data_IF_802322529366
#
_entry.id   IF_802322529366
#
_cell.length_a   1.000
_cell.length_b   1.000
_cell.length_c   1.000
_cell.angle_alpha   90.00
_cell.angle_beta   90.00
_cell.angle_gamma   90.00
#
_symmetry.space_group_name_H-M   'P 1'
#
loop_
_entity.id
_entity.type
_entity.pdbx_description
1 polymer ?
#
# COMPACT_ATOMS: atom_id res chain seq x y z
N UNK A 1 -5.92 16.11 -7.09
CA UNK A 1 -5.99 16.67 -5.73
C UNK A 1 -4.72 16.14 -5.03
N UNK A 2 -4.11 16.66 -3.84
CA UNK A 2 -3.29 16.41 -2.58
C UNK A 2 -3.77 15.68 -1.48
N UNK A 3 -4.69 14.32 -1.44
CA UNK A 3 -5.78 13.69 -0.08
C UNK A 3 -5.09 14.68 0.94
N UNK A 4 -4.18 14.54 2.04
CA UNK A 4 -3.67 14.82 2.80
C UNK A 4 -3.91 16.27 3.11
N UNK A 5 -4.08 17.54 2.49
CA UNK A 5 -4.40 18.65 2.17
C UNK A 5 -6.14 19.00 1.81
N UNK A 6 -6.43 18.16 1.54
CA UNK A 6 -8.20 18.16 1.43
C UNK A 6 -8.50 17.83 2.82
N UNK A 7 -7.77 16.66 3.05
CA UNK A 7 -8.31 15.66 4.29
C UNK A 7 -8.11 17.34 5.49
N UNK A 8 -7.05 17.61 6.16
CA UNK A 8 -6.42 18.78 6.69
C UNK A 8 -7.14 19.98 6.43
N UNK A 9 -7.75 20.49 5.39
CA UNK A 9 -9.03 21.40 5.18
C UNK A 9 -10.22 21.26 5.45
N UNK A 10 -10.62 20.00 5.43
CA UNK A 10 -12.00 19.66 5.47
C UNK A 10 -12.36 19.73 7.09
N UNK A 11 -11.59 18.70 7.38
CA UNK A 11 -11.57 18.29 9.29
C UNK A 11 -11.28 19.90 9.98
N UNK A 12 -10.03 20.56 9.29
CA UNK A 12 -9.97 21.80 9.98
C UNK A 12 -11.31 22.60 10.31
N UNK A 13 -11.66 23.06 8.65
CA UNK A 13 -13.35 23.30 8.61
C UNK A 13 -14.30 23.05 9.59
N UNK A 14 -14.27 21.86 9.52
CA UNK A 14 -15.64 21.45 10.50
C UNK A 14 -15.31 21.31 12.00
N UNK A 15 -14.20 21.23 12.46
CA UNK A 15 -13.31 21.71 13.64
C UNK A 15 -14.14 22.72 13.88
N UNK A 16 -13.84 24.29 13.32
CA UNK A 16 -14.05 25.20 13.86
C UNK A 16 -15.33 25.96 13.42
N UNK A 17 -16.32 25.19 12.56
CA UNK A 17 -17.97 25.76 11.75
C UNK A 17 -18.72 24.61 12.46
N UNK A 18 -18.51 23.54 12.54
CA UNK A 18 -19.13 22.13 12.45
C UNK A 18 -19.87 21.74 14.31
N UNK A 19 -21.34 21.86 14.87
CA UNK A 19 -21.43 21.58 15.93
C UNK A 19 -22.00 19.78 15.24
N UNK A 20 -21.26 18.94 14.53
CA UNK A 20 -22.06 17.83 14.37
C UNK A 20 -23.48 17.25 15.30
N UNK A 21 -24.68 17.03 14.82
CA UNK A 21 -25.28 16.69 15.61
C UNK A 21 -25.06 15.25 16.11
N UNK A 22 -25.69 14.02 16.97
CA UNK A 22 -25.65 13.06 17.13
C UNK A 22 -26.05 12.49 15.71
N UNK A 23 -25.28 10.58 15.28
CA UNK A 23 -24.86 10.22 14.74
C UNK A 23 -25.72 9.08 15.15
N UNK A 24 -26.37 7.86 14.30
CA UNK A 24 -26.45 6.79 14.61
C UNK A 24 -25.68 5.72 13.58
N UNK A 25 -24.68 4.73 14.60
CA UNK A 25 -24.00 3.56 14.16
C UNK A 25 -24.76 2.52 14.02
N UNK A 26 -23.81 2.22 13.15
CA UNK A 26 -24.46 0.52 12.03
C UNK A 26 -25.29 -0.16 13.23
N UNK A 27 -24.44 -0.18 14.87
CA UNK A 27 -24.84 -1.16 15.97
C UNK A 27 -26.13 0.01 16.88
N UNK A 28 -26.98 0.84 15.93
CA UNK A 28 -28.12 1.55 16.37
C UNK A 28 -27.46 2.21 17.47
N UNK A 29 -26.66 2.19 17.98
CA UNK A 29 -25.96 3.19 19.26
C UNK A 29 -25.49 4.56 19.17
N UNK A 30 -25.53 5.63 19.87
CA UNK A 30 -25.58 7.16 19.24
C UNK A 30 -23.84 7.66 19.19
N UNK A 31 -24.08 8.22 17.99
CA UNK A 31 -22.14 8.64 18.72
C UNK A 31 -22.05 10.09 18.91
N UNK A 32 -21.70 10.60 20.13
CA UNK A 32 -21.70 11.95 20.23
C UNK A 32 -21.45 13.02 19.54
N UNK A 33 -21.57 14.00 19.34
CA UNK A 33 -20.70 15.19 18.83
C UNK A 33 -19.62 15.07 19.49
N UNK A 34 -19.17 15.11 20.54
CA UNK A 34 -18.17 15.15 20.92
C UNK A 34 -16.57 14.10 20.58
N UNK A 35 -17.29 13.37 20.55
CA UNK A 35 -17.13 11.84 19.98
C UNK A 35 -16.40 12.11 18.20
N UNK A 36 -17.10 12.95 17.74
CA UNK A 36 -17.23 13.25 16.05
C UNK A 36 -15.90 14.51 16.21
N UNK A 37 -16.15 15.12 16.75
CA UNK A 37 -14.89 16.05 17.35
C UNK A 37 -14.04 15.70 17.37
N UNK A 38 -13.61 14.67 18.22
CA UNK A 38 -12.63 14.75 18.98
C UNK A 38 -12.03 13.79 17.50
N UNK A 39 -12.32 13.10 16.99
CA UNK A 39 -11.76 12.18 16.15
C UNK A 39 -11.28 13.11 14.66
N UNK A 40 -12.19 14.27 14.55
CA UNK A 40 -11.97 14.95 13.39
C UNK A 40 -9.96 16.29 14.14
N UNK A 41 -10.22 16.29 15.45
CA UNK A 41 -8.76 16.25 15.73
C UNK A 41 -7.96 15.40 16.17
N UNK A 42 -7.99 14.64 16.37
CA UNK A 42 -7.18 13.37 16.10
C UNK A 42 -6.19 13.44 15.03
N UNK A 43 -6.92 13.49 13.78
CA UNK A 43 -6.53 12.85 12.49
C UNK A 43 -5.96 14.45 11.62
N UNK A 44 -6.06 15.35 12.22
CA UNK A 44 -5.69 16.40 12.05
C UNK A 44 -4.25 16.93 13.17
N UNK A 45 -4.30 16.55 14.14
CA UNK A 45 -3.38 16.37 15.14
C UNK A 45 -1.95 15.36 14.76
N UNK A 46 -2.50 13.99 13.90
CA UNK A 46 -1.75 13.18 13.37
C UNK A 46 -1.13 13.55 11.60
N UNK A 47 -1.77 14.19 11.37
CA UNK A 47 -1.39 14.46 9.93
C UNK A 47 -0.24 16.17 10.35
N UNK A 48 0.05 16.43 11.25
CA UNK A 48 0.43 18.00 11.99
C UNK A 48 1.84 17.43 12.18
N UNK A 49 2.09 16.03 12.80
CA UNK A 49 3.04 15.10 13.43
C UNK A 49 3.52 14.57 12.18
N UNK A 50 2.77 13.71 11.46
CA UNK A 50 3.50 12.65 10.43
C UNK A 50 4.47 13.16 9.26
N UNK A 51 5.73 12.11 9.30
CA UNK A 51 6.45 12.75 8.01
C UNK A 51 5.77 12.81 6.71
N UNK A 52 4.96 13.35 5.89
CA UNK A 52 4.45 13.05 4.41
C UNK A 52 5.26 12.70 3.31
N UNK A 53 5.05 11.79 2.80
CA UNK A 53 5.57 11.51 2.05
C UNK A 53 4.64 11.59 0.49
N UNK A 54 5.11 12.10 -0.64
CA UNK A 54 3.91 11.89 -1.58
C UNK A 54 4.95 11.10 -2.88
N UNK A 55 3.98 9.79 -3.44
CA UNK A 55 4.89 9.37 -4.23
C UNK A 55 4.51 9.61 -5.76
N UNK A 56 5.18 10.44 -6.74
CA UNK A 56 4.35 10.25 -8.06
C UNK A 56 4.47 8.85 -8.78
N UNK A 57 3.35 8.98 -9.69
CA UNK A 57 3.26 7.95 -10.27
C UNK A 57 4.20 6.93 -10.78
N UNK A 58 5.61 7.29 -11.36
CA UNK A 58 6.37 6.54 -11.32
C UNK A 58 7.59 5.68 -10.09
N UNK A 59 7.28 6.70 -9.31
CA UNK A 59 7.85 6.27 -8.08
C UNK A 59 6.81 4.85 -6.84
N UNK A 60 5.44 5.29 -7.32
CA UNK A 60 4.89 4.43 -6.75
C UNK A 60 5.04 3.06 -7.67
N UNK A 61 4.81 2.93 -9.15
CA UNK A 61 5.02 2.21 -9.71
C UNK A 61 6.34 0.86 -9.83
N UNK A 62 7.41 2.34 -9.79
CA UNK A 62 8.41 0.95 -9.30
C UNK A 62 8.65 -0.10 -8.31
N UNK A 63 7.97 1.00 -6.85
CA UNK A 63 7.81 -0.03 -5.34
C UNK A 63 6.76 -0.79 -5.36
N UNK A 64 5.54 -0.48 -6.07
CA UNK A 64 4.57 -1.71 -6.52
C UNK A 64 5.38 -2.77 -7.39
N UNK A 65 6.44 -2.40 -8.83
CA UNK A 65 7.01 -3.82 -8.96
C UNK A 65 8.26 -4.32 -8.07
N UNK A 66 8.68 -3.50 -7.26
CA UNK A 66 9.41 -4.63 -6.38
C UNK A 66 8.49 -4.92 -5.31
N UNK A 67 7.31 -4.68 -4.70
CA UNK A 67 6.48 -5.40 -4.15
C UNK A 67 5.52 -7.01 -4.64
N UNK A 68 5.84 -6.38 -5.85
CA UNK A 68 5.26 -7.45 -7.00
C UNK A 68 6.09 -8.76 -6.78
N UNK A 69 7.92 -8.86 -6.72
CA UNK A 69 8.89 -9.38 -6.86
C UNK A 69 8.16 -10.28 -5.20
N UNK A 70 7.97 -9.62 -4.17
CA UNK A 70 7.76 -10.05 -3.15
C UNK A 70 6.30 -11.13 -2.93
N UNK A 71 5.27 -10.46 -2.94
CA UNK A 71 4.06 -10.79 -2.93
C UNK A 71 3.19 -11.53 -4.20
N UNK A 72 3.79 -11.41 -5.16
CA UNK A 72 3.03 -11.80 -6.74
C UNK A 72 1.30 -11.46 -6.47
N UNK A 73 0.98 -11.76 -7.79
CA UNK A 73 -0.37 -12.39 -8.25
C UNK A 73 -1.12 -13.62 -8.18
N UNK A 74 -2.40 -14.16 -8.36
CA UNK A 74 -3.21 -12.92 -7.11
C UNK A 74 -2.77 -13.13 -5.84
N UNK A 75 -2.86 -11.91 -5.22
CA UNK A 75 -2.64 -11.50 -3.40
C UNK A 75 -3.75 -11.69 -2.44
N UNK A 76 -4.65 -11.91 -3.50
CA UNK A 76 -6.44 -12.11 -2.38
C UNK A 76 -6.26 -13.27 -1.97
N UNK A 77 -5.72 -14.30 -2.57
CA UNK A 77 -5.79 -15.44 -1.86
C UNK A 77 -4.48 -16.17 -0.85
N UNK A 78 -4.04 -15.13 -0.52
CA UNK A 78 -2.24 -14.70 0.19
C UNK A 78 -2.92 -14.71 1.95
N UNK A 79 -2.39 -15.32 2.56
CA UNK A 79 -2.67 -15.09 4.27
C UNK A 79 -1.74 -13.78 4.69
N UNK A 80 -1.91 -12.95 5.01
CA UNK A 80 -1.22 -11.79 5.82
C UNK A 80 0.21 -12.25 6.50
N UNK A 81 0.45 -13.44 6.97
CA UNK A 81 1.69 -13.96 7.31
C UNK A 81 2.60 -13.94 6.68
N UNK A 82 2.03 -14.21 5.14
CA UNK A 82 3.09 -13.93 4.00
C UNK A 82 4.03 -12.65 3.88
N UNK A 83 3.06 -11.59 4.53
CA UNK A 83 3.95 -9.76 3.87
C UNK A 83 4.68 -10.23 5.38
N UNK A 84 4.79 -10.75 6.43
CA UNK A 84 5.61 -10.74 7.73
C UNK A 84 7.36 -11.02 7.20
N UNK A 85 7.12 -11.51 6.42
CA UNK A 85 8.63 -12.20 5.83
C UNK A 85 9.14 -11.19 5.52
N UNK A 86 8.72 -10.06 4.87
CA UNK A 86 9.59 -9.01 3.44
C UNK A 86 9.10 -7.58 5.07
N UNK A 87 8.31 -7.16 5.38
CA UNK A 87 8.49 -6.08 6.32
C UNK A 87 8.58 -6.02 7.33
N UNK A 88 8.83 -7.06 8.16
CA UNK A 88 9.24 -7.19 9.53
C UNK A 88 10.82 -6.61 10.12
N UNK A 89 11.70 -6.85 9.11
CA UNK A 89 12.90 -5.91 8.70
C UNK A 89 13.22 -4.86 8.02
N UNK A 90 11.75 -4.04 7.78
CA UNK A 90 11.91 -3.13 7.58
C UNK A 90 11.97 -1.59 8.47
N UNK A 91 13.02 -1.43 8.42
CA UNK A 91 13.08 -0.07 10.11
C UNK A 91 12.02 1.45 9.27
N UNK A 92 11.66 2.31 10.00
CA UNK A 92 10.37 3.38 10.12
C UNK A 92 11.67 4.49 9.83
N UNK A 93 11.29 5.25 8.67
CA UNK A 93 12.25 6.48 8.69
C UNK A 93 11.52 7.53 9.94
N UNK A 94 10.46 7.80 10.11
CA UNK A 94 9.84 8.11 11.26
C UNK A 94 8.79 7.19 11.97
N UNK A 95 8.01 7.76 13.44
CA UNK A 95 7.05 7.26 14.23
C UNK A 95 5.70 7.42 13.55
N UNK A 96 5.55 8.19 12.82
CA UNK A 96 4.28 8.60 12.28
C UNK A 96 4.45 9.48 10.73
N UNK A 97 3.71 8.25 9.58
CA UNK A 97 4.38 8.62 7.73
C UNK A 97 2.88 8.62 7.70
N UNK A 98 2.79 9.19 6.80
CA UNK A 98 1.63 9.74 5.72
C UNK A 98 2.38 9.13 4.50
N UNK A 99 1.78 7.60 3.56
CA UNK A 99 2.36 8.00 2.06
C UNK A 99 1.00 8.18 1.58
N UNK A 100 1.14 9.06 0.35
CA UNK A 100 0.08 9.00 -0.37
C UNK A 100 0.53 8.66 -2.18
N UNK A 101 -0.38 8.56 -2.78
CA UNK A 101 0.14 8.16 -4.52
C UNK A 101 -1.35 8.13 -5.05
N UNK A 102 -1.59 8.44 -6.22
CA UNK A 102 -2.43 8.44 -7.60
C UNK A 102 -2.39 6.97 -7.70
N UNK A 103 -3.66 6.10 -7.06
CA UNK A 103 -4.07 4.50 -7.41
C UNK A 103 -4.84 4.50 -8.83
N UNK A 104 -5.08 5.46 -9.62
CA UNK A 104 -5.14 5.27 -10.65
C UNK A 104 -4.53 5.53 -12.14
N UNK A 105 -3.76 6.12 -11.67
CA UNK A 105 -2.35 5.94 -12.40
C UNK A 105 -1.33 4.77 -11.97
N UNK A 106 -1.45 4.33 -10.75
CA UNK A 106 -0.39 2.68 -10.26
C UNK A 106 -1.37 1.90 -11.01
N UNK A 107 -2.74 1.49 -11.07
CA UNK A 107 -3.80 0.31 -12.05
C UNK A 107 -3.58 0.70 -13.31
N UNK A 108 -3.05 2.11 -14.17
CA UNK A 108 -2.68 1.71 -15.36
C UNK A 108 -1.77 1.67 -16.02
N UNK A 109 -1.10 1.81 -14.52
CA UNK A 109 0.29 0.83 -14.99
C UNK A 109 0.48 -0.57 -15.03
N UNK A 110 -0.35 -1.10 -14.11
CA UNK A 110 -0.51 -2.41 -13.78
C UNK A 110 -1.09 -2.83 -15.42
N UNK A 111 -2.05 -2.39 -15.61
CA UNK A 111 -3.09 -2.45 -16.77
C UNK A 111 -1.87 -2.78 -17.87
N UNK A 112 -0.90 -1.38 -18.01
CA UNK A 112 0.25 -1.40 -18.76
C UNK A 112 1.26 -2.67 -19.09
N UNK A 113 1.36 -2.84 -17.82
CA UNK A 113 2.22 -4.18 -17.62
C UNK A 113 1.56 -5.59 -17.21
N UNK A 114 0.18 -5.84 -18.02
CA UNK A 114 -0.02 -7.02 -17.92
C UNK A 114 -0.52 -7.51 -16.81
N UNK A 115 -0.41 -7.27 -15.53
CA UNK A 115 -0.54 -7.70 -14.01
C UNK A 115 -2.21 -7.67 -14.12
N UNK A 116 -2.86 -7.24 -14.55
CA UNK A 116 -4.18 -6.81 -14.37
C UNK A 116 -5.32 -7.08 -15.64
N UNK A 117 -6.51 -7.11 -15.75
CA UNK A 117 -7.57 -7.02 -16.94
C UNK A 117 -8.76 -6.16 -16.72
N UNK A 118 -8.29 -4.62 -15.16
CA UNK A 118 -9.52 -3.83 -15.14
C UNK A 118 -9.46 -3.04 -16.34
N UNK A 119 -10.68 -2.75 -16.68
CA UNK A 119 -11.76 -2.06 -17.38
C UNK A 119 -11.63 -0.20 -17.20
N UNK A 120 -11.84 0.23 -18.74
CA UNK A 120 -11.27 1.59 -18.29
C UNK A 120 -12.35 2.02 -17.23
N UNK A 121 -13.64 1.78 -16.88
CA UNK A 121 -14.83 2.08 -16.30
C UNK A 121 -14.29 2.09 -14.64
N UNK A 122 -13.69 0.74 -14.51
CA UNK A 122 -13.37 0.58 -13.20
C UNK A 122 -12.03 0.98 -12.68
N UNK A 123 -11.32 1.50 -13.73
CA UNK A 123 -10.12 2.68 -13.65
C UNK A 123 -10.54 4.11 -13.02
N UNK A 124 -12.13 4.48 -14.06
CA UNK A 124 -12.62 5.60 -14.07
C UNK A 124 -12.94 5.28 -12.31
N UNK A 125 -13.31 4.60 -11.56
CA UNK A 125 -13.52 4.48 -10.37
C UNK A 125 -12.37 4.45 -9.08
N UNK A 126 -11.30 4.62 -9.29
CA UNK A 126 -10.01 5.01 -8.80
C UNK A 126 -9.37 6.53 -8.45
N UNK A 127 -8.94 7.00 -7.38
CA UNK A 127 -8.29 8.30 -7.13
C UNK A 127 -7.35 7.77 -6.39
N UNK A 128 -7.01 9.25 -5.69
CA UNK A 128 -5.64 9.05 -4.67
C UNK A 128 -6.06 8.70 -3.29
N UNK A 129 -5.08 7.60 -2.84
CA UNK A 129 -5.09 7.01 -1.82
C UNK A 129 -4.14 7.12 -1.04
N UNK A 130 -4.01 7.50 0.50
CA UNK A 130 -3.26 7.67 1.22
C UNK A 130 -3.11 6.41 2.49
N UNK A 131 -2.40 6.20 2.98
CA UNK A 131 -1.69 5.24 4.28
C UNK A 131 -1.44 5.97 5.25
N UNK A 132 -1.87 6.17 6.50
CA UNK A 132 -1.29 6.77 7.64
C UNK A 132 -0.65 5.11 8.48
N UNK A 133 0.94 5.39 8.62
CA UNK A 133 1.20 4.81 9.14
C UNK A 133 2.01 5.12 11.29
N UNK A 134 1.41 4.39 12.16
CA UNK A 134 1.43 5.34 12.93
C UNK A 134 2.30 4.08 13.75
N UNK A 135 3.46 4.38 14.24
CA UNK A 135 4.88 3.36 14.93
C UNK A 135 5.00 3.96 16.27
N UNK A 136 3.78 5.00 16.60
CA UNK A 136 4.72 5.74 18.23
C UNK A 136 4.65 4.65 19.14
N UNK A 137 3.34 3.80 18.98
CA UNK A 137 2.71 2.81 20.07
C UNK A 137 4.12 1.58 20.70
N UNK A 138 4.72 1.62 21.38
CA UNK A 138 5.83 0.33 21.95
C UNK A 138 5.55 -0.70 21.35
N UNK A 139 4.19 -1.25 21.28
CA UNK A 139 3.41 -2.89 21.34
C UNK A 139 3.12 -2.77 20.19
N UNK A 140 2.29 -1.69 19.49
CA UNK A 140 1.39 -1.94 18.15
C UNK A 140 2.14 -1.07 17.00
N UNK A 141 1.86 -1.30 15.83
CA UNK A 141 1.73 -0.56 14.24
C UNK A 141 0.41 -0.36 13.95
N UNK A 142 -0.25 0.73 13.95
CA UNK A 142 -1.37 0.84 13.60
C UNK A 142 -1.75 2.08 12.48
N UNK A 143 -2.25 0.71 10.98
CA UNK A 143 -2.10 1.29 9.52
C UNK A 143 -3.97 1.82 9.02
N UNK A 144 -4.08 3.06 8.95
CA UNK A 144 -5.17 3.89 8.16
C UNK A 144 -5.62 3.92 6.79
N UNK A 145 -6.17 3.50 5.92
CA UNK A 145 -6.60 3.81 4.40
C UNK A 145 -7.42 4.81 4.35
N UNK A 146 -6.99 5.87 3.90
CA UNK A 146 -7.89 6.87 3.32
C UNK A 146 -7.96 7.49 2.25
N UNK A 147 -9.60 7.25 1.03
CA UNK A 147 -9.44 7.58 -0.31
C UNK A 147 -10.32 8.32 -0.61
N UNK A 148 -9.98 8.70 -1.99
CA UNK A 148 -10.41 9.87 -2.39
C UNK A 148 -11.50 9.48 -3.40
N UNK A 149 -12.48 9.77 -3.24
CA UNK A 149 -13.64 9.63 -4.09
C UNK A 149 -14.33 10.61 -5.20
N UNK A 150 -13.72 11.91 -4.96
CA UNK A 150 -13.72 12.99 -6.02
C UNK A 150 -12.38 13.94 -6.01
N UNK A 151 -12.67 14.89 -6.71
CA UNK A 151 -11.10 16.14 -6.52
C UNK A 151 -11.48 16.88 -4.90
N UNK A 152 -12.98 16.87 -4.87
CA UNK A 152 -12.81 17.52 -3.67
C UNK A 152 -14.11 16.61 -2.58
N UNK A 153 -13.92 15.34 -2.19
CA UNK A 153 -14.82 14.45 -1.01
C UNK A 153 -13.35 13.38 -1.18
N UNK A 154 -13.71 12.78 0.02
CA UNK A 154 -12.69 11.66 0.48
C UNK A 154 -12.99 10.55 1.60
N UNK A 155 -13.11 9.64 1.40
CA UNK A 155 -13.63 8.44 2.41
C UNK A 155 -12.28 8.25 3.44
N UNK A 156 -12.89 8.52 4.71
CA UNK A 156 -11.84 8.40 5.85
C UNK A 156 -11.68 7.13 6.27
N UNK A 157 -10.60 6.51 7.36
CA UNK A 157 -10.49 4.96 7.62
C UNK A 157 -11.68 4.44 8.26
N UNK A 158 -12.59 3.79 7.97
CA UNK A 158 -13.43 2.75 8.62
C UNK A 158 -12.88 2.22 9.49
N UNK A 159 -11.77 1.47 9.22
CA UNK A 159 -10.90 0.27 9.91
C UNK A 159 -9.46 0.50 10.03
N UNK A 160 -9.24 0.29 11.44
CA UNK A 160 -7.61 0.18 11.41
C UNK A 160 -7.16 -1.03 11.57
N UNK A 161 -6.30 -1.38 10.85
CA UNK A 161 -5.32 -2.26 11.04
C UNK A 161 -4.32 -2.41 12.18
N UNK A 162 -4.30 -2.97 12.82
CA UNK A 162 -4.04 -3.45 14.39
C UNK A 162 -2.77 -4.23 14.30
N UNK A 163 -1.50 -4.19 14.63
CA UNK A 163 -0.30 -5.38 13.94
C UNK A 163 0.65 -4.84 15.41
N UNK A 164 0.25 -6.20 15.75
CA UNK A 164 1.36 -5.94 17.62
C UNK A 164 2.89 -6.46 17.09
N UNK A 165 3.53 -5.89 17.92
CA UNK A 165 4.95 -5.90 17.92
C UNK A 165 5.66 -7.04 18.64
N UNK A 166 6.65 -7.73 18.27
CA UNK A 166 7.51 -8.49 18.82
C UNK A 166 8.28 -7.93 19.95
N UNK A 167 8.92 -8.51 20.54
CA UNK A 167 10.10 -8.35 21.72
C UNK A 167 10.76 -7.49 21.38
N UNK A 168 11.42 -7.43 19.95
CA UNK A 168 12.40 -6.15 18.97
C UNK A 168 12.06 -5.23 18.47
N UNK A 169 10.67 -4.87 18.54
CA UNK A 169 9.57 -3.74 18.52
C UNK A 169 9.28 -4.02 16.51
N UNK A 170 9.26 -5.08 15.85
CA UNK A 170 9.11 -5.26 14.72
C UNK A 170 7.54 -6.02 14.94
N UNK A 171 7.15 -5.28 13.23
CA UNK A 171 5.61 -6.03 13.08
C UNK A 171 5.34 -7.41 13.52
N UNK A 172 4.35 -8.04 13.92
CA UNK A 172 4.39 -8.89 13.85
C UNK A 172 2.42 -9.27 13.35
N UNK A 173 2.68 -10.35 12.03
CA UNK A 173 1.41 -10.36 11.47
C UNK A 173 0.67 -11.76 11.40
N UNK A 174 0.91 -12.46 12.66
CA UNK A 174 0.33 -13.58 12.83
C UNK A 174 -1.01 -13.59 12.95
N UNK A 175 -1.47 -12.56 14.14
CA UNK A 175 -2.73 -11.91 14.97
C UNK A 175 -2.84 -11.03 14.82
N UNK A 176 -2.55 -10.31 13.52
CA UNK A 176 -3.42 -9.25 13.31
C UNK A 176 -4.88 -8.78 13.59
N UNK A 177 -5.43 -7.60 14.02
CA UNK A 177 -6.79 -7.13 14.26
C UNK A 177 -7.27 -6.13 13.54
N UNK A 178 -8.51 -5.96 13.50
CA UNK A 178 -9.07 -4.88 12.96
C UNK A 178 -10.04 -3.89 13.67
N UNK A 179 -9.95 -2.76 13.71
CA UNK A 179 -10.81 -1.96 14.62
C UNK A 179 -11.34 -1.01 13.88
N UNK A 180 -12.75 -1.39 14.29
CA UNK A 180 -13.92 -0.45 13.59
C UNK A 180 -13.94 0.90 14.06
N UNK A 181 -13.82 2.08 12.97
CA UNK A 181 -14.17 3.26 13.77
C UNK A 181 -15.38 3.38 13.59
N UNK A 182 -15.93 3.59 14.64
CA UNK A 182 -17.54 3.60 15.01
C UNK A 182 -18.20 5.62 14.40
N UNK A 183 -17.01 6.51 15.19
CA UNK A 183 -17.40 7.66 14.42
C UNK A 183 -17.43 7.94 12.80
N UNK A 184 -16.30 6.59 11.70
CA UNK A 184 -16.15 7.00 10.29
C UNK A 184 -17.72 5.63 9.94
N UNK A 185 -17.68 4.96 10.33
CA UNK A 185 -18.76 3.90 10.43
C UNK A 185 -20.37 5.04 10.07
N UNK A 186 -20.52 5.73 11.75
CA UNK A 186 -22.05 6.02 11.53
C UNK A 186 -21.95 7.38 10.76
N UNK A 187 -20.72 7.92 10.22
CA UNK A 187 -21.08 8.74 8.78
C UNK A 187 -20.98 8.28 7.43
N UNK A 188 -20.55 7.33 7.37
CA UNK A 188 -20.72 6.34 6.23
C UNK A 188 -22.52 5.74 6.20
N UNK A 189 -22.85 5.50 7.21
CA UNK A 189 -24.54 5.47 7.15
C UNK A 189 -24.91 6.42 7.26
N UNK A 190 -25.04 7.26 7.41
CA UNK A 190 -25.69 8.59 7.21
C UNK A 190 -25.57 9.38 6.19
N UNK A 191 -24.44 9.08 5.49
CA UNK A 191 -24.17 9.50 3.78
C UNK A 191 -24.70 8.94 2.95
N UNK A 192 -25.56 6.97 3.15
CA UNK A 192 -25.52 6.34 2.48
C UNK A 192 -25.11 5.56 1.76
N UNK A 193 -23.49 4.98 2.17
CA UNK A 193 -22.91 4.67 2.30
C UNK A 193 -22.96 2.92 2.42
N UNK A 194 -23.60 2.80 3.66
CA UNK A 194 -23.92 1.27 4.55
C UNK A 194 -25.02 2.02 4.61
N UNK A 195 -26.19 0.36 4.48
CA UNK A 195 -27.21 0.73 4.34
C UNK A 195 -27.57 -0.20 5.67
N UNK A 196 -27.40 -1.30 5.64
CA UNK A 196 -27.47 -2.63 6.39
C UNK A 196 -26.10 -3.73 6.90
N UNK A 197 -26.14 -4.47 8.09
CA UNK A 197 -24.87 -5.34 8.12
C UNK A 197 -24.04 -5.94 7.02
N UNK A 198 -24.95 -6.46 5.81
CA UNK A 198 -24.74 -6.99 4.99
C UNK A 198 -23.86 -6.36 3.56
N UNK A 199 -24.47 -5.52 3.63
CA UNK A 199 -23.40 -3.85 2.86
C UNK A 199 -22.07 -4.15 3.60
N UNK A 200 -22.58 -3.11 4.51
CA UNK A 200 -21.11 -2.62 5.37
C UNK A 200 -20.13 -4.14 5.47
N UNK A 201 -20.42 -5.04 5.65
CA UNK A 201 -19.30 -6.45 6.10
C UNK A 201 -18.39 -6.95 4.47
N UNK A 202 -19.29 -6.51 3.44
CA UNK A 202 -18.95 -6.85 1.87
C UNK A 202 -17.91 -5.28 2.16
N UNK A 203 -18.55 -4.29 2.09
CA UNK A 203 -17.60 -2.72 1.93
C UNK A 203 -16.40 -3.28 3.22
N UNK A 204 -16.22 -3.91 4.09
CA UNK A 204 -15.28 -4.16 5.24
C UNK A 204 -14.36 -5.06 4.71
N UNK A 205 -14.85 -6.13 4.04
CA UNK A 205 -13.71 -6.86 3.72
C UNK A 205 -13.36 -6.53 2.31
N UNK A 206 -13.71 -5.67 1.44
CA UNK A 206 -12.81 -4.84 0.26
C UNK A 206 -11.90 -4.05 1.18
N UNK A 207 -12.62 -3.43 1.76
CA UNK A 207 -11.56 -2.09 2.57
C UNK A 207 -10.48 -2.80 3.38
N UNK A 208 -10.47 -3.84 3.96
CA UNK A 208 -9.29 -4.59 4.45
C UNK A 208 -8.15 -5.01 3.89
N UNK A 209 -8.84 -5.70 2.58
CA UNK A 209 -8.34 -6.44 1.59
C UNK A 209 -7.39 -5.48 1.22
N UNK A 210 -7.62 -4.55 0.46
CA UNK A 210 -7.06 -2.86 0.03
C UNK A 210 -6.07 -2.39 1.27
N UNK A 211 -6.26 -2.34 2.27
CA UNK A 211 -5.16 -2.39 3.38
C UNK A 211 -4.11 -3.10 3.41
N UNK A 212 -4.90 -4.24 3.76
CA UNK A 212 -3.28 -5.50 3.82
C UNK A 212 -2.37 -5.43 2.49
N UNK A 213 -3.13 -5.55 1.09
CA UNK A 213 -2.49 -5.46 0.27
C UNK A 213 -1.72 -4.04 0.36
N UNK A 214 -1.79 -3.07 -0.15
CA UNK A 214 -1.64 -1.96 -0.79
C UNK A 214 -0.50 -1.21 -0.04
N UNK A 215 -0.91 -1.47 2.04
CA UNK A 215 0.40 -0.74 2.48
C UNK A 215 1.23 -1.36 2.95
N UNK A 216 1.74 -2.58 1.99
CA UNK A 216 3.29 -2.94 1.50
C UNK A 216 4.32 -2.16 0.62
N UNK A 217 3.37 -1.03 -0.59
CA UNK A 217 3.77 0.32 -0.51
C UNK A 217 4.51 1.63 0.16
N UNK A 218 4.00 0.98 1.27
CA UNK A 218 4.95 1.80 2.23
C UNK A 218 6.16 1.37 3.01
N UNK A 219 6.08 0.18 3.01
CA UNK A 219 7.23 -0.66 3.09
C UNK A 219 8.37 -0.81 2.32
N UNK A 220 7.72 -0.86 1.09
CA UNK A 220 9.15 -0.48 -0.44
C UNK A 220 9.56 0.10 0.04
N UNK A 221 8.79 1.57 -0.07
CA UNK A 221 8.96 2.88 0.06
C UNK A 221 10.29 3.34 1.31
N UNK A 222 10.00 2.68 2.46
CA UNK A 222 10.51 2.37 4.08
C UNK A 222 11.74 1.77 3.59
N UNK A 223 12.16 0.94 3.24
CA UNK A 223 13.02 -0.08 2.46
C UNK A 223 14.24 0.53 1.80
N UNK A 224 13.52 1.11 0.77
CA UNK A 224 14.08 2.18 -0.49
C UNK A 224 14.63 2.93 0.29
N UNK A 225 14.66 3.72 1.11
CA UNK A 225 14.72 4.81 1.76
C UNK A 225 16.22 4.68 2.72
N UNK A 226 15.66 3.36 3.27
CA UNK A 226 16.96 3.01 3.93
C UNK A 226 17.92 2.31 3.61
N UNK A 227 17.96 1.65 2.02
CA UNK A 227 19.29 1.51 1.50
C UNK A 227 19.73 2.32 0.75
N UNK A 228 19.19 3.75 0.72
CA UNK A 228 19.90 4.84 0.57
C UNK A 228 20.41 4.46 -1.03
N UNK A 229 19.86 4.16 -1.86
CA UNK A 229 19.98 3.80 -3.44
C UNK A 229 19.86 5.00 -4.33
N UNK A 230 20.47 5.20 -5.49
CA UNK A 230 19.63 6.00 -6.58
C UNK A 230 18.39 5.11 -7.12
N UNK A 231 18.23 4.69 -6.26
CA UNK A 231 16.79 4.25 -6.57
C UNK A 231 15.22 5.10 -6.78
N UNK A 232 15.54 6.21 -5.39
CA UNK A 232 14.73 7.15 -5.41
C UNK A 232 15.32 8.97 -4.74
N UNK A 233 14.76 9.53 -5.85
CA UNK A 233 15.16 10.92 -5.17
C UNK A 233 14.02 11.94 -4.52
N UNK A 234 14.33 12.49 -3.60
CA UNK A 234 13.61 13.16 -2.12
C UNK A 234 13.63 14.44 -2.77
N UNK A 235 12.65 15.28 -2.75
CA UNK A 235 12.44 16.63 -2.75
C UNK A 235 11.42 17.07 -1.63
N UNK A 236 11.89 17.69 -0.58
CA UNK A 236 11.20 18.39 0.14
C UNK A 236 10.38 19.79 -0.26
N UNK A 237 8.96 20.07 0.02
CA UNK A 237 8.66 21.19 -0.63
C UNK A 237 7.70 22.04 0.52
N UNK A 238 7.49 23.05 0.75
CA UNK A 238 6.43 23.77 1.96
C UNK A 238 5.41 23.42 1.52
N UNK A 239 4.42 23.15 2.31
CA UNK A 239 3.00 22.75 1.76
C UNK A 239 1.84 24.14 2.05
N UNK A 240 2.72 25.19 2.38
CA UNK A 240 2.62 26.22 2.08
C UNK A 240 3.12 27.33 2.04
N UNK A 241 2.64 28.54 1.40
CA UNK A 241 3.95 29.86 1.26
C UNK A 241 4.08 30.38 2.45
N UNK A 242 4.76 30.94 2.51
CA UNK A 242 5.08 32.08 3.73
C UNK A 242 3.93 32.98 4.27
N UNK A 243 3.72 33.39 3.03
CA UNK A 243 2.00 34.01 3.57
C UNK A 243 1.18 33.84 3.31
N UNK A 244 0.71 32.45 3.11
CA UNK A 244 -0.26 31.82 3.07
C UNK A 244 0.14 31.16 4.75
N UNK A 245 1.00 30.76 5.32
CA UNK A 245 0.94 30.52 6.90
C UNK A 245 1.01 31.50 7.61
N UNK A 246 1.32 32.82 7.07
CA UNK A 246 1.41 34.32 7.87
C UNK A 246 -0.12 34.37 8.21
N UNK A 247 -0.82 34.27 7.31
CA UNK A 247 -2.07 34.53 7.24
C UNK A 247 -3.11 33.58 7.79
N UNK A 248 -2.96 32.27 7.42
CA UNK A 248 -3.31 31.39 8.37
C UNK A 248 -3.53 31.52 9.79
N UNK A 249 -2.03 31.67 10.34
CA UNK A 249 -1.81 31.96 11.98
C UNK A 249 -2.86 33.52 12.00
N UNK A 250 -2.94 34.58 11.43
CA UNK A 250 -3.23 35.80 11.53
C UNK A 250 -4.87 35.63 11.89
N UNK A 251 -5.79 34.23 11.32
CA UNK A 251 -7.14 34.17 11.29
C UNK A 251 -7.21 32.97 11.94
N UNK A 252 -6.07 32.79 13.07
CA UNK A 252 -6.45 31.97 14.26
C UNK A 252 -6.76 30.51 13.67
N UNK A 253 -6.26 29.80 12.37
CA UNK A 253 -6.26 28.94 11.49
C UNK A 253 -4.79 28.11 12.03
N UNK A 254 -4.46 27.90 13.50
CA UNK A 254 -2.97 27.37 13.51
C UNK A 254 -3.40 26.10 13.25
N UNK A 255 -4.30 25.17 13.26
CA UNK A 255 -4.32 23.42 12.76
C UNK A 255 -4.01 23.47 10.98
N UNK A 256 -4.16 24.46 9.83
CA UNK A 256 -3.57 24.79 8.49
C UNK A 256 -2.09 25.11 8.43
N UNK A 257 -0.92 25.94 9.62
CA UNK A 257 -0.13 26.37 9.54
C UNK A 257 0.60 24.97 10.19
N UNK A 258 -0.01 24.21 11.30
CA UNK A 258 0.54 22.67 11.65
C UNK A 258 0.44 21.37 10.77
N UNK A 259 -0.42 21.55 10.26
CA UNK A 259 -0.76 20.03 9.35
C UNK A 259 -0.37 20.52 8.11
N UNK A 260 -0.17 21.76 7.39
CA UNK A 260 0.25 22.02 6.27
C UNK A 260 1.69 22.53 6.37
N UNK A 261 2.64 22.08 6.70
CA UNK A 261 4.02 22.40 6.83
C UNK A 261 4.62 22.37 5.77
N UNK A 262 5.16 21.03 5.68
CA UNK A 262 5.88 20.56 4.78
C UNK A 262 5.48 19.06 4.17
N UNK A 263 6.11 18.54 2.63
CA UNK A 263 5.92 17.20 2.21
C UNK A 263 7.15 16.94 1.56
N UNK A 264 7.87 15.63 1.50
CA UNK A 264 8.61 15.13 0.51
C UNK A 264 7.71 14.56 -0.66
N UNK A 265 8.36 15.09 -1.77
CA UNK A 265 8.14 14.61 -3.14
C UNK A 265 9.02 13.50 -3.51
N UNK A 266 8.49 12.09 -3.82
CA UNK A 266 9.10 10.92 -4.03
C UNK A 266 9.06 11.01 -5.82
N UNK A 267 10.01 11.04 -6.13
CA UNK A 267 10.13 10.81 -7.76
C UNK A 267 11.63 9.39 -7.84
N UNK A 268 11.01 8.67 -8.94
CA UNK A 268 12.02 7.70 -9.23
C UNK A 268 13.15 7.94 -9.56
N UNK A 269 14.74 7.43 -9.37
CA UNK A 269 15.81 7.66 -9.24
C UNK A 269 16.59 7.06 -10.63
N UNK A 270 17.69 7.32 -10.94
CA UNK A 270 18.34 6.26 -12.39
C UNK A 270 18.37 5.30 -12.54
N UNK A 271 18.61 4.54 -11.02
CA UNK A 271 18.63 2.78 -11.20
C UNK A 271 17.40 2.14 -11.37
N UNK A 272 16.11 3.03 -10.41
CA UNK A 272 14.69 2.42 -10.59
C UNK A 272 14.48 2.78 -12.29
N UNK A 273 14.80 3.94 -12.80
CA UNK A 273 14.61 4.14 -14.10
C UNK A 273 15.02 3.00 -15.04
N UNK A 274 16.19 2.72 -15.00
CA UNK A 274 16.66 1.62 -15.64
C UNK A 274 16.12 0.17 -15.48
N UNK A 275 15.91 0.25 -14.18
CA UNK A 275 15.21 -1.28 -13.52
C UNK A 275 13.72 -1.56 -14.70
N UNK A 276 12.95 -0.15 -14.57
CA UNK A 276 11.94 -0.29 -15.21
C UNK A 276 11.97 -0.59 -16.69
N UNK A 277 12.88 0.53 -17.18
CA UNK A 277 13.19 0.23 -18.59
C UNK A 277 12.93 -1.02 -18.77
N UNK A 278 14.10 -1.88 -18.00
CA UNK A 278 14.52 -3.69 -18.48
C UNK A 278 13.50 -4.50 -18.40
N UNK A 279 12.58 -4.25 -17.38
CA UNK A 279 11.07 -4.83 -17.04
C UNK A 279 10.47 -4.59 -19.02
N UNK A 280 10.04 -3.01 -19.30
CA UNK A 280 9.42 -3.42 -20.49
C UNK A 280 9.95 -3.63 -21.34
N UNK A 281 11.51 -3.42 -21.66
CA UNK A 281 12.08 -4.34 -22.51
C UNK A 281 11.91 -6.14 -22.52
N UNK A 282 11.88 -6.69 -21.22
CA UNK A 282 11.39 -8.15 -20.98
C UNK A 282 10.52 -8.18 -21.59
N UNK A 283 9.37 -7.71 -21.36
CA UNK A 283 7.71 -7.74 -21.27
C UNK A 283 7.66 -7.84 -23.60
N UNK A 284 8.34 -6.86 -24.16
CA UNK A 284 8.05 -6.88 -25.29
C UNK A 284 8.89 -7.79 -25.79
N UNK A 285 10.06 -8.65 -25.35
CA UNK A 285 10.59 -9.51 -25.82
C UNK A 285 9.83 -10.42 -25.96
N UNK A 286 9.55 -11.18 -24.62
CA UNK A 286 8.52 -12.22 -24.29
C UNK A 286 6.94 -11.88 -25.37
N UNK A 287 6.51 -10.63 -25.46
CA UNK A 287 5.13 -10.78 -26.84
C UNK A 287 5.64 -10.54 -28.08
N UNK A 288 7.01 -10.40 -28.65
CA UNK A 288 7.61 -11.05 -30.06
C UNK A 288 7.67 -12.10 -30.44
N UNK A 289 7.89 -12.94 -28.98
CA UNK A 289 8.10 -14.29 -29.07
C UNK A 289 7.04 -15.58 -29.50
N UNK A 290 5.66 -14.98 -28.87
CA UNK A 290 4.47 -15.03 -28.47
C UNK A 290 3.74 -15.49 -30.26
N UNK A 291 3.92 -14.51 -31.51
CA UNK A 291 3.08 -15.03 -32.17
C UNK A 291 3.97 -16.12 -33.12
N UNK A 292 4.06 -17.33 -33.11
CA UNK A 292 3.91 -18.18 -33.98
C UNK A 292 4.57 -20.06 -33.17
N UNK A 293 4.77 -19.71 -31.85
CA UNK A 293 4.59 -21.33 -31.56
C UNK A 293 3.69 -21.81 -31.36
N UNK A 294 3.54 -22.76 -32.47
CA UNK A 294 1.97 -23.78 -32.36
C UNK A 294 2.42 -24.79 -30.50
N UNK A 295 1.25 -24.69 -29.96
CA UNK A 295 1.18 -24.91 -28.44
C UNK A 295 2.37 -26.39 -28.16
N UNK A 296 3.64 -25.98 -27.81
CA UNK A 296 4.57 -27.07 -27.50
C UNK A 296 3.41 -28.40 -27.27
N UNK A 297 3.93 -29.47 -28.30
CA UNK A 297 2.91 -30.95 -28.27
C UNK A 297 3.70 -31.26 -26.79
N UNK A 298 2.12 -31.62 -26.05
CA UNK A 298 2.77 -32.01 -24.76
C UNK A 298 3.94 -33.57 -24.74
N UNK A 299 5.14 -32.83 -23.96
CA UNK A 299 6.21 -33.89 -24.19
C UNK A 299 6.68 -34.31 -22.62
N UNK A 300 6.52 -35.40 -22.45
CA UNK A 300 7.32 -35.35 -21.26
C UNK A 300 8.50 -35.62 -20.95
N UNK A 301 9.17 -34.60 -20.35
CA UNK A 301 10.36 -34.28 -19.57
C UNK A 301 10.59 -35.93 -19.39
N UNK A 302 11.70 -36.90 -19.51
CA UNK A 302 12.28 -37.90 -18.72
C UNK A 302 12.70 -37.76 -17.77
N UNK A 303 13.25 -38.06 -16.76
CA UNK A 303 14.24 -37.81 -15.37
C UNK A 303 15.50 -37.82 -16.37
N UNK A 304 16.01 -36.72 -15.38
CA UNK A 304 17.49 -36.84 -16.31
C UNK A 304 18.41 -36.06 -15.07
N UNK A 305 20.00 -36.12 -15.23
CA UNK A 305 20.52 -35.77 -14.48
C UNK A 305 21.58 -34.31 -15.33
N UNK A 306 21.49 -33.13 -14.61
CA UNK A 306 22.04 -31.85 -15.22
C UNK A 306 23.10 -31.69 -14.18
N UNK A 307 24.48 -32.20 -14.44
CA UNK A 307 26.00 -31.58 -14.58
C UNK A 307 26.32 -30.53 -15.13
N UNK A 308 26.59 -29.47 -13.54
CA UNK A 308 27.07 -28.02 -14.12
C UNK A 308 28.83 -28.22 -13.94
N UNK A 309 29.48 -27.17 -14.50
CA UNK A 309 31.18 -27.18 -14.71
C UNK A 309 31.65 -27.29 -12.93
N UNK A 310 30.90 -26.78 -12.28
CA UNK A 310 31.20 -26.60 -10.47
C UNK A 310 30.93 -27.52 -10.19
N UNK A 311 30.58 -28.89 -10.42
CA UNK A 311 30.37 -30.22 -9.80
C UNK A 311 29.38 -30.38 -9.56
N UNK A 312 28.17 -29.84 -9.24
CA UNK A 312 26.87 -29.60 -9.23
C UNK A 312 25.90 -30.82 -9.62
N UNK A 313 25.66 -31.20 -9.28
CA UNK A 313 24.62 -32.53 -10.02
C UNK A 313 23.27 -32.20 -9.79
N UNK A 314 22.47 -31.75 -10.14
CA UNK A 314 20.54 -31.69 -10.27
C UNK A 314 20.10 -33.12 -11.19
N UNK A 315 19.43 -33.74 -10.23
CA UNK A 315 18.65 -34.29 -10.49
C UNK A 315 16.72 -33.52 -10.89
N UNK A 316 16.47 -33.60 -12.40
CA UNK A 316 15.55 -32.97 -12.75
C UNK A 316 14.84 -34.00 -13.25
N UNK A 317 13.42 -34.23 -12.13
CA UNK A 317 12.29 -35.31 -12.25
C UNK A 317 11.72 -34.74 -13.65
N UNK A 318 11.10 -35.82 -14.16
CA UNK A 318 10.22 -35.95 -15.14
C UNK A 318 8.72 -34.60 -15.02
N UNK A 319 8.53 -34.10 -15.96
CA UNK A 319 7.39 -32.93 -15.99
C UNK A 319 7.25 -32.53 -16.99
N UNK A 320 5.28 -31.90 -17.33
CA UNK A 320 5.28 -31.51 -18.73
C UNK A 320 5.74 -29.91 -19.11
N UNK A 321 6.29 -29.73 -19.74
CA UNK A 321 6.77 -28.72 -20.11
C UNK A 321 5.88 -27.66 -20.53
N UNK A 322 6.25 -26.52 -19.93
CA UNK A 322 5.02 -25.01 -20.00
C UNK A 322 4.27 -25.26 -19.05
N UNK A 323 4.12 -25.81 -17.97
CA UNK A 323 3.58 -26.14 -16.17
C UNK A 323 4.94 -26.19 -15.05
N UNK A 324 4.74 -25.29 -14.03
CA UNK A 324 5.78 -25.52 -12.99
C UNK A 324 5.70 -26.53 -12.24
N UNK A 325 7.07 -27.42 -12.14
CA UNK A 325 6.67 -28.49 -11.47
C UNK A 325 6.38 -28.46 -10.05
N UNK A 326 5.36 -29.35 -9.91
CA UNK A 326 4.66 -29.81 -8.65
C UNK A 326 5.21 -29.61 -7.36
N UNK A 327 4.72 -28.62 -6.63
CA UNK A 327 5.89 -28.15 -5.31
C UNK A 327 5.90 -29.62 -4.11
N UNK A 328 4.76 -30.82 -3.90
CA UNK A 328 4.67 -31.01 -3.13
C UNK A 328 5.72 -32.40 -3.50
N UNK A 329 6.79 -32.66 -4.56
CA UNK A 329 7.54 -33.53 -4.22
C UNK A 329 8.80 -33.23 -4.39
N UNK A 330 9.53 -33.95 -3.46
CA UNK A 330 11.08 -33.76 -2.79
C UNK A 330 11.84 -33.07 -3.75
N UNK A 331 12.35 -32.20 -3.89
CA UNK A 331 13.80 -32.35 -5.04
C UNK A 331 15.23 -32.45 -3.72
N UNK A 332 15.57 -33.56 -4.89
CA UNK A 332 17.10 -33.86 -4.18
C UNK A 332 18.44 -32.89 -4.68
N UNK A 333 19.29 -32.09 -3.93
CA UNK A 333 20.32 -31.28 -4.42
C UNK A 333 21.38 -32.07 -4.12
N UNK A 334 22.20 -32.87 -4.49
CA UNK A 334 23.49 -33.59 -3.90
C UNK A 334 24.91 -32.60 -4.73
N UNK A 335 25.06 -32.14 -3.36
CA UNK A 335 26.26 -31.29 -3.31
C UNK A 335 27.57 -32.19 -3.70
N UNK A 336 28.59 -31.14 -4.19
CA UNK A 336 29.78 -31.88 -5.08
C UNK A 336 30.73 -32.74 -3.56
N UNK A 337 30.83 -34.27 -3.65
CA UNK A 337 31.77 -34.80 -2.52
C UNK A 337 33.07 -33.72 -2.71
N UNK A 338 33.78 -33.32 -1.57
CA UNK A 338 34.65 -33.10 -1.63
C UNK A 338 35.66 -34.14 -1.58
N UNK A 339 36.58 -34.34 -2.98
CA UNK A 339 37.63 -34.86 -3.06
C UNK A 339 38.92 -34.84 -2.12
N UNK A 340 39.13 -35.64 -1.60
CA UNK A 340 40.15 -35.45 -0.68
C UNK A 340 41.49 -35.55 -1.49
#
# INVERSE_FOLDING_TARGET
MILYKTIALKFGRNFEREQPGSLVGLDGHPVLPEDIRQHWRSVLGDIASARIYLLDHNAASYLDSLRMNVQGMPWEDRPESDIQSYVRDVDFPRDLIWVEYDDRKLWEDRVARRITTQTEDELNNRRQRGFLFDNRAHDMLTVRLFSALTDTFFLDAPLVLEISKDKDGRPDFTNIRWSPKRTVIAGLVRAGFLRDEASALEFFEEHRGHVTYEMVIGFMLFAALVAREDDLVLQEDRSLSNAQAKTARKFGKTWMAEALKSHVTIRIGPAAERHMTEQKARLRFEEEQTPGRAAPTEHWVAEHERRYANGKVVRVRAHKRGQSADRKLPARVVGPKKQD
#
